data_IF_322320691357
#
_entry.id   IF_322320691357
#
_cell.length_a   1.000
_cell.length_b   1.000
_cell.length_c   1.000
_cell.angle_alpha   90.00
_cell.angle_beta   90.00
_cell.angle_gamma   90.00
#
_symmetry.space_group_name_H-M   'P 1'
#
loop_
_entity.id
_entity.type
_entity.pdbx_description
1 polymer ?
#
# COMPACT_ATOMS: atom_id res chain seq x y z
N UNK A 1 -6.15 -15.94 2.08
CA UNK A 1 -6.49 -15.81 3.76
C UNK A 1 -5.82 -14.58 4.18
N UNK A 2 -5.99 -13.41 5.01
CA UNK A 2 -5.91 -12.79 5.29
C UNK A 2 -4.42 -12.92 6.86
N UNK A 3 -3.42 -12.46 6.83
CA UNK A 3 -2.40 -12.66 7.66
C UNK A 3 -2.00 -10.95 8.73
N UNK A 4 -1.57 -11.25 9.61
CA UNK A 4 -1.15 -9.89 9.85
C UNK A 4 -0.13 -9.83 9.08
N UNK A 5 -0.26 -8.10 9.03
CA UNK A 5 0.27 -7.33 7.70
C UNK A 5 1.98 -6.96 8.73
N UNK A 6 3.49 -7.62 7.75
CA UNK A 6 4.17 -7.57 7.91
C UNK A 6 4.92 -5.97 6.69
N UNK A 7 6.98 -6.14 7.40
CA UNK A 7 6.98 -5.38 7.00
C UNK A 7 8.15 -5.70 6.72
N UNK A 8 8.84 -5.57 5.22
CA UNK A 8 9.76 -5.79 4.67
C UNK A 8 10.89 -4.97 4.77
N UNK A 9 12.03 -5.01 5.22
CA UNK A 9 13.31 -4.52 5.72
C UNK A 9 14.22 -4.49 4.12
N UNK A 10 15.26 -3.39 3.85
CA UNK A 10 15.96 -3.56 2.93
C UNK A 10 16.99 -4.50 2.59
N UNK A 11 17.02 -5.18 3.95
CA UNK A 11 17.81 -6.86 3.53
C UNK A 11 16.77 -8.02 2.84
N UNK A 12 15.96 -7.34 2.87
CA UNK A 12 14.41 -8.77 2.27
C UNK A 12 14.04 -9.41 3.34
N UNK A 13 14.69 -9.31 5.06
CA UNK A 13 13.38 -10.15 5.70
C UNK A 13 12.63 -9.11 6.11
N UNK A 14 11.30 -10.00 6.88
CA UNK A 14 10.02 -8.95 6.74
C UNK A 14 10.02 -9.60 8.37
N UNK A 15 9.33 -8.76 8.60
CA UNK A 15 8.92 -8.99 10.71
C UNK A 15 7.58 -8.39 10.84
N UNK A 16 6.71 -9.13 11.45
CA UNK A 16 5.51 -8.54 11.51
C UNK A 16 6.03 -7.36 12.49
N UNK A 17 5.23 -6.09 12.50
CA UNK A 17 5.20 -5.42 12.93
C UNK A 17 4.17 -4.74 13.73
N UNK A 18 3.59 -4.90 14.81
CA UNK A 18 2.47 -4.23 15.80
C UNK A 18 2.39 -3.40 16.39
N UNK A 19 3.55 -2.29 15.90
CA UNK A 19 3.83 -0.79 16.37
C UNK A 19 2.95 0.25 15.35
N UNK A 20 3.75 -0.08 14.06
CA UNK A 20 3.67 0.97 12.72
C UNK A 20 2.43 0.83 11.74
N UNK A 21 1.87 -0.92 11.55
CA UNK A 21 1.63 -1.61 10.91
C UNK A 21 0.57 -2.73 11.75
N UNK A 22 -0.95 -1.71 12.27
CA UNK A 22 -1.74 -2.72 12.89
C UNK A 22 -2.74 -3.17 12.06
N UNK A 23 -2.43 -3.57 11.04
CA UNK A 23 -3.66 -4.48 10.12
C UNK A 23 -3.21 -5.81 9.63
N UNK A 24 -4.14 -6.36 8.89
CA UNK A 24 -4.09 -7.26 7.82
C UNK A 24 -4.06 -6.99 6.38
N UNK A 25 -3.38 -8.19 6.33
CA UNK A 25 -2.81 -8.15 4.66
C UNK A 25 -3.31 -9.56 3.91
N UNK A 26 -4.16 -9.65 2.55
CA UNK A 26 -4.23 -11.26 2.00
C UNK A 26 -3.51 -10.40 0.60
N UNK A 27 -3.00 -11.60 -0.20
CA UNK A 27 -2.64 -11.47 -1.67
C UNK A 27 -3.62 -12.09 -2.46
N UNK A 28 -3.88 -11.39 -4.12
CA UNK A 28 -4.77 -11.79 -4.65
C UNK A 28 -4.19 -11.98 -5.57
N UNK A 29 -4.46 -13.78 -6.28
CA UNK A 29 -3.65 -14.23 -7.68
C UNK A 29 -4.19 -13.61 -8.94
N UNK A 30 -3.06 -13.70 -9.93
CA UNK A 30 -3.18 -13.01 -11.18
C UNK A 30 -4.51 -12.73 -11.70
N UNK A 31 -5.67 -12.17 -12.05
CA UNK A 31 -6.37 -12.65 -12.72
C UNK A 31 -7.57 -13.65 -12.03
N UNK A 32 -7.37 -13.51 -11.19
CA UNK A 32 -8.06 -14.65 -10.75
C UNK A 32 -9.64 -14.85 -10.43
N UNK A 33 -10.33 -12.98 -11.21
CA UNK A 33 -11.40 -12.74 -10.78
C UNK A 33 -11.41 -11.94 -12.22
N UNK A 34 -12.58 -11.84 -12.88
CA UNK A 34 -12.90 -10.74 -13.82
C UNK A 34 -12.49 -9.37 -13.24
N UNK A 35 -13.34 -8.77 -11.35
CA UNK A 35 -12.76 -7.62 -10.93
C UNK A 35 -11.14 -7.17 -10.73
N UNK A 36 -10.43 -7.94 -10.34
CA UNK A 36 -8.69 -8.48 -10.19
C UNK A 36 -8.25 -8.07 -11.61
N UNK A 37 -8.69 -9.09 -12.64
CA UNK A 37 -7.90 -8.64 -14.13
C UNK A 37 -8.63 -7.12 -14.13
N UNK A 38 -9.50 -6.72 -14.41
CA UNK A 38 -10.32 -5.45 -14.80
C UNK A 38 -9.09 -4.16 -13.90
N UNK A 39 -8.63 -4.32 -12.89
CA UNK A 39 -7.86 -3.72 -12.05
C UNK A 39 -6.59 -3.65 -12.73
N UNK A 40 -6.28 -4.94 -12.78
CA UNK A 40 -4.68 -5.35 -13.69
C UNK A 40 -4.54 -4.77 -14.76
N UNK A 41 -5.70 -4.51 -15.64
CA UNK A 41 -5.56 -4.10 -16.63
C UNK A 41 -5.63 -2.68 -16.60
N UNK A 42 -6.57 -1.81 -16.49
CA UNK A 42 -6.36 -0.43 -16.06
C UNK A 42 -5.03 0.37 -15.38
N UNK A 43 -4.63 -0.14 -14.45
CA UNK A 43 -3.75 -0.26 -14.14
C UNK A 43 -2.21 0.23 -14.81
N UNK A 44 -2.40 -1.28 -15.87
CA UNK A 44 -1.40 -1.39 -17.16
C UNK A 44 -1.14 -0.42 -18.01
N UNK A 45 -2.71 0.20 -17.98
CA UNK A 45 -2.99 1.07 -19.33
C UNK A 45 -2.84 2.74 -18.32
N UNK A 46 -2.69 2.79 -17.23
CA UNK A 46 -3.18 3.95 -16.79
C UNK A 46 -1.32 4.75 -16.28
N UNK A 47 -0.04 3.30 -16.57
CA UNK A 47 1.04 3.42 -16.23
C UNK A 47 1.97 3.56 -17.88
N UNK A 48 1.21 3.81 -18.83
CA UNK A 48 1.87 4.00 -20.47
C UNK A 48 1.24 2.45 -21.04
N UNK A 49 0.77 1.66 -20.96
CA UNK A 49 0.21 0.76 -21.90
C UNK A 49 0.89 -1.12 -21.51
N UNK A 50 2.07 -0.45 -20.07
CA UNK A 50 3.21 -1.85 -19.60
C UNK A 50 2.59 -3.53 -19.90
N UNK A 51 3.06 -4.13 -19.99
CA UNK A 51 2.94 -5.17 -20.04
C UNK A 51 2.25 -6.03 -18.36
N UNK A 52 1.24 -6.14 -18.09
CA UNK A 52 0.32 -6.92 -16.47
C UNK A 52 1.35 -7.83 -15.61
N UNK A 53 1.80 -8.37 -16.29
CA UNK A 53 3.01 -9.58 -15.73
C UNK A 53 3.77 -8.80 -14.93
N UNK A 54 4.64 -7.77 -14.99
CA UNK A 54 5.34 -6.76 -14.52
C UNK A 54 4.61 -5.93 -13.52
N UNK A 55 3.77 -6.09 -13.16
CA UNK A 55 2.57 -5.67 -12.21
C UNK A 55 2.68 -6.31 -10.82
N UNK A 56 2.71 -6.17 -9.61
CA UNK A 56 3.06 -6.97 -8.41
C UNK A 56 1.50 -7.07 -8.59
N UNK A 57 1.87 -8.54 -7.32
CA UNK A 57 0.09 -8.86 -7.07
C UNK A 57 -0.70 -7.89 -5.98
N UNK A 58 -1.70 -7.86 -6.69
CA UNK A 58 -2.87 -7.15 -5.40
C UNK A 58 -2.88 -7.39 -4.10
N UNK A 59 -2.03 -6.25 -3.31
CA UNK A 59 -2.46 -6.56 -2.08
C UNK A 59 -3.49 -5.90 -1.61
N UNK A 60 -4.42 -6.64 -0.31
CA UNK A 60 -5.82 -6.04 -0.10
C UNK A 60 -5.04 -6.05 1.43
N UNK A 61 -4.85 -4.77 2.04
CA UNK A 61 -5.36 -4.46 3.54
C UNK A 61 -6.59 -4.52 3.98
N UNK A 62 -6.79 -4.94 5.00
CA UNK A 62 -7.74 -4.32 6.15
C UNK A 62 -7.18 -4.22 7.33
N UNK A 63 -8.30 -2.78 7.55
CA UNK A 63 -8.10 -2.29 8.96
C UNK A 63 -9.06 -2.50 10.02
N UNK A 64 -9.11 -2.88 11.15
CA UNK A 64 -10.27 -2.88 12.12
C UNK A 64 -10.44 -1.75 13.10
N UNK A 65 -11.37 -1.40 13.74
CA UNK A 65 -11.41 -0.49 14.67
C UNK A 65 -10.29 -0.02 15.49
N UNK A 66 -9.39 1.07 15.77
CA UNK A 66 -8.48 1.21 16.44
C UNK A 66 -6.89 0.48 15.68
N UNK A 67 -7.09 0.15 14.51
CA UNK A 67 -5.94 -0.10 13.69
C UNK A 67 -5.61 0.91 12.84
N UNK A 68 -4.15 1.03 12.53
CA UNK A 68 -3.27 2.10 11.68
C UNK A 68 -2.67 1.87 11.19
N UNK A 69 -1.58 2.65 10.11
CA UNK A 69 -0.58 3.20 9.79
C UNK A 69 0.00 3.97 10.17
N UNK A 70 0.93 4.02 10.99
CA UNK A 70 1.45 5.08 11.56
C UNK A 70 3.06 5.27 10.57
N UNK A 71 3.05 6.40 10.27
CA UNK A 71 4.61 6.38 9.25
C UNK A 71 5.58 6.93 10.48
N UNK A 72 4.85 7.79 11.05
CA UNK A 72 6.03 8.89 12.75
C UNK A 72 6.91 7.74 12.93
N UNK A 73 6.31 6.51 13.68
CA UNK A 73 6.85 5.76 13.89
C UNK A 73 8.16 4.80 13.25
N UNK A 74 8.62 4.94 12.03
CA UNK A 74 9.44 4.68 11.00
C UNK A 74 10.54 5.35 10.23
N UNK A 75 11.38 5.78 11.54
CA UNK A 75 12.80 6.84 10.85
C UNK A 75 13.20 5.79 9.20
N UNK A 76 12.85 4.67 9.18
CA UNK A 76 13.29 4.55 7.89
C UNK A 76 12.78 4.48 6.43
N UNK A 77 11.59 5.00 6.65
CA UNK A 77 10.50 5.89 5.54
C UNK A 77 10.64 7.46 4.99
N UNK A 78 11.51 7.47 6.37
CA UNK A 78 12.07 8.92 5.68
C UNK A 78 13.43 8.88 4.42
N UNK A 79 13.94 8.22 3.88
CA UNK A 79 14.57 7.61 3.18
C UNK A 79 13.65 7.91 1.66
N UNK A 80 12.04 7.71 2.19
CA UNK A 80 11.37 7.22 0.74
C UNK A 80 9.78 8.52 0.70
N UNK A 81 9.49 8.95 2.21
CA UNK A 81 8.77 9.67 2.35
C UNK A 81 9.24 10.32 3.25
N UNK A 82 8.59 12.15 3.20
CA UNK A 82 9.20 12.82 4.06
C UNK A 82 8.70 12.89 5.42
N UNK A 83 9.75 12.58 6.47
CA UNK A 83 9.77 12.08 7.70
C UNK A 83 9.83 13.93 8.98
N UNK A 84 10.60 14.97 8.34
CA UNK A 84 11.16 16.28 8.97
C UNK A 84 10.11 16.30 10.11
N UNK A 85 10.30 16.08 11.33
CA UNK A 85 9.56 16.73 12.37
C UNK A 85 8.82 18.42 12.53
N UNK A 86 9.08 19.15 11.55
CA UNK A 86 7.68 19.80 10.81
C UNK A 86 7.15 19.82 9.93
N UNK A 87 6.97 18.66 9.25
CA UNK A 87 5.55 18.74 8.31
C UNK A 87 4.42 18.70 8.92
N UNK A 88 4.41 20.17 8.79
CA UNK A 88 2.73 20.15 9.61
C UNK A 88 2.06 18.54 8.59
N UNK A 89 1.15 18.20 9.42
CA UNK A 89 0.35 17.41 8.96
C UNK A 89 -1.26 17.93 8.37
N UNK A 90 -1.28 19.61 7.97
CA UNK A 90 -2.02 20.41 6.98
C UNK A 90 -1.50 20.01 5.21
N UNK A 91 -1.85 18.65 5.40
CA UNK A 91 -1.82 17.46 3.45
C UNK A 91 -3.10 17.61 2.92
N UNK A 92 -2.63 17.20 1.78
CA UNK A 92 -4.22 16.60 1.32
C UNK A 92 -4.87 15.19 1.96
N UNK A 93 -5.72 15.14 2.18
CA UNK A 93 -6.23 14.35 3.35
C UNK A 93 -7.08 13.53 2.38
N UNK A 94 -7.57 12.75 2.19
CA UNK A 94 -8.05 11.70 0.89
C UNK A 94 -9.52 10.64 1.98
N UNK A 95 -10.45 11.61 1.74
CA UNK A 95 -11.97 10.18 2.33
C UNK A 95 -11.97 9.30 1.70
N UNK A 96 -11.66 7.68 2.33
CA UNK A 96 -12.18 6.53 1.83
C UNK A 96 -13.61 6.98 0.75
N UNK A 97 -13.42 6.29 -0.18
CA UNK A 97 -14.91 6.72 -0.87
C UNK A 97 -14.95 5.04 -1.65
N UNK A 98 -15.68 4.17 -1.56
CA UNK A 98 -15.85 3.16 -2.51
C UNK A 98 -15.72 3.50 -3.96
N UNK A 99 -14.92 2.78 -4.61
CA UNK A 99 -14.41 2.98 -5.81
C UNK A 99 -13.65 3.76 -6.28
N UNK A 100 -13.11 4.82 -5.43
CA UNK A 100 -12.41 5.61 -6.14
C UNK A 100 -10.95 5.05 -6.26
N UNK A 101 -9.71 5.77 -6.84
CA UNK A 101 -8.67 5.15 -6.95
C UNK A 101 -7.44 6.72 -6.57
N UNK A 102 -6.40 6.28 -5.67
CA UNK A 102 -5.55 7.64 -5.96
C UNK A 102 -5.10 6.67 -6.47
N UNK A 103 -3.30 8.12 -7.59
CA UNK A 103 -2.65 7.81 -7.61
C UNK A 103 -1.41 8.51 -7.38
N UNK A 104 -0.03 8.51 -6.98
CA UNK A 104 0.69 9.32 -6.87
C UNK A 104 1.97 9.09 -7.49
N UNK A 105 2.98 9.65 -7.47
CA UNK A 105 4.55 9.50 -7.71
C UNK A 105 5.07 10.35 -7.37
N UNK A 106 6.18 9.93 -6.90
CA UNK A 106 7.49 10.67 -6.08
C UNK A 106 8.49 10.98 -7.16
N UNK A 107 8.53 12.09 -7.70
CA UNK A 107 8.95 12.30 -8.76
C UNK A 107 10.80 13.00 -7.97
#
# INVERSE_FOLDING_TARGET
>A
MFVCSAIVRTNGSSFIDDHSRTSTTAYLRRSQTSVIKCIEQRFAQFQGNINPLRLELLQVVKYEHNQEFNFSLHSRFCNILLCDDIAPYRGIRFRPIPGNSIFWSNQ
#
